data_IF_584486335299
#
_entry.id   IF_584486335299
#
_cell.length_a   1.000
_cell.length_b   1.000
_cell.length_c   1.000
_cell.angle_alpha   90.00
_cell.angle_beta   90.00
_cell.angle_gamma   90.00
#
_symmetry.space_group_name_H-M   'P 1'
#
loop_
_entity.id
_entity.type
_entity.pdbx_description
1 polymer ?
#
# COMPACT_ATOMS: atom_id res chain seq x y z
N UNK A 1 -10.79 15.00 0.84
CA UNK A 1 -10.44 13.74 0.67
C UNK A 1 -10.20 13.28 -0.01
N UNK A 2 -9.29 12.99 -1.21
CA UNK A 2 -9.45 12.62 -2.42
C UNK A 2 -8.64 11.13 -2.27
N UNK A 3 -10.07 10.02 -2.62
CA UNK A 3 -9.31 8.06 -2.46
C UNK A 3 -8.80 7.67 -3.30
N UNK A 4 -7.51 7.50 -2.58
CA UNK A 4 -6.29 6.51 -3.02
C UNK A 4 -7.15 5.40 -4.02
N UNK A 5 -7.47 5.20 -5.36
CA UNK A 5 -7.95 4.07 -5.95
C UNK A 5 -6.95 3.30 -6.57
N UNK A 6 -5.89 2.20 -6.51
CA UNK A 6 -5.08 1.79 -7.23
C UNK A 6 -5.55 1.05 -8.25
N UNK A 7 -5.35 1.89 -9.15
CA UNK A 7 -5.15 1.38 -10.40
C UNK A 7 -3.99 0.82 -11.27
N UNK A 8 -3.22 -0.31 -11.19
CA UNK A 8 -2.23 -0.65 -12.13
C UNK A 8 -2.68 -0.87 -13.92
N UNK A 9 -1.75 -1.04 -14.68
CA UNK A 9 -1.56 -0.99 -15.78
C UNK A 9 -0.60 -1.70 -16.32
N UNK A 10 -1.34 -3.01 -16.97
CA UNK A 10 -0.21 -4.08 -17.30
C UNK A 10 0.52 -3.69 -18.43
N UNK A 11 1.68 -3.60 -18.56
CA UNK A 11 2.59 -3.26 -19.59
C UNK A 11 2.51 -4.58 -20.73
N UNK A 12 2.49 -4.40 -21.89
CA UNK A 12 3.13 -5.34 -22.16
C UNK A 12 4.36 -5.01 -22.88
N UNK A 13 5.23 -6.29 -22.96
CA UNK A 13 6.25 -6.25 -23.40
C UNK A 13 7.04 -6.42 -24.76
N UNK A 14 8.29 -6.05 -24.99
CA UNK A 14 8.44 -6.31 -26.24
C UNK A 14 9.31 -7.59 -26.57
N UNK A 15 8.56 -8.31 -27.63
CA UNK A 15 9.92 -9.34 -27.95
C UNK A 15 10.53 -9.02 -28.77
N UNK A 16 11.68 -9.10 -28.14
CA UNK A 16 13.37 -8.80 -29.04
C UNK A 16 13.83 -10.45 -28.87
N UNK A 17 13.82 -10.90 -30.06
CA UNK A 17 15.27 -11.47 -30.59
C UNK A 17 15.23 -11.92 -32.27
N UNK A 18 16.14 -10.95 -32.19
CA UNK A 18 16.80 -11.52 -33.52
C UNK A 18 18.61 -11.56 -33.65
N UNK A 19 18.71 -12.89 -34.14
CA UNK A 19 20.17 -12.75 -35.01
C UNK A 19 20.06 -14.02 -35.37
N UNK A 20 20.53 -13.93 -37.04
CA UNK A 20 20.42 -14.86 -37.95
C UNK A 20 22.20 -15.74 -37.43
N UNK A 21 21.87 -16.70 -38.09
CA UNK A 21 22.71 -17.55 -39.19
C UNK A 21 22.92 -19.03 -38.95
N UNK A 22 23.04 -20.19 -39.65
CA UNK A 22 22.92 -20.35 -41.44
C UNK A 22 22.38 -21.63 -41.84
N UNK A 23 22.71 -21.61 -43.26
CA UNK A 23 22.57 -22.89 -43.81
C UNK A 23 21.72 -23.77 -44.39
N UNK A 24 21.76 -23.52 -45.86
CA UNK A 24 21.40 -24.22 -46.78
C UNK A 24 19.86 -25.26 -47.11
N UNK A 25 19.23 -24.76 -47.80
CA UNK A 25 19.03 -25.63 -48.82
C UNK A 25 17.89 -25.26 -50.18
N UNK A 26 18.01 -25.53 -51.34
CA UNK A 26 17.11 -25.96 -52.32
C UNK A 26 15.84 -25.08 -52.35
N UNK A 27 15.30 -24.63 -53.80
CA UNK A 27 14.32 -24.21 -54.72
C UNK A 27 13.82 -25.27 -54.85
N UNK A 28 12.95 -26.13 -54.45
CA UNK A 28 11.78 -26.65 -55.46
C UNK A 28 10.31 -26.81 -54.47
N UNK A 29 9.55 -26.37 -54.46
CA UNK A 29 8.23 -26.87 -54.20
C UNK A 29 7.52 -25.17 -54.01
N UNK A 30 7.48 -24.67 -54.85
CA UNK A 30 6.36 -23.47 -55.30
C UNK A 30 5.13 -24.62 -55.87
N UNK A 31 3.97 -24.16 -55.12
CA UNK A 31 2.58 -24.83 -55.25
C UNK A 31 1.86 -25.93 -54.65
N UNK A 32 1.48 -25.61 -53.67
CA UNK A 32 -0.07 -26.22 -53.28
C UNK A 32 -0.29 -25.80 -51.66
N UNK A 33 -0.59 -24.39 -51.09
CA UNK A 33 -1.44 -24.48 -49.58
C UNK A 33 -2.08 -23.36 -49.76
N UNK A 34 -3.20 -23.07 -50.18
CA UNK A 34 -4.25 -22.24 -50.34
C UNK A 34 -4.30 -21.25 -48.76
N UNK A 35 -4.57 -19.74 -48.80
CA UNK A 35 -5.51 -19.58 -48.49
C UNK A 35 -5.43 -19.52 -46.44
N UNK A 36 -4.42 -18.78 -45.93
CA UNK A 36 -4.15 -18.39 -44.49
C UNK A 36 -4.77 -16.97 -44.33
N UNK A 37 -6.01 -16.26 -43.98
CA UNK A 37 -5.94 -14.69 -43.74
C UNK A 37 -5.58 -14.34 -42.83
N UNK A 38 -5.06 -13.53 -43.10
CA UNK A 38 -3.79 -12.46 -41.99
C UNK A 38 -5.44 -11.51 -42.03
N UNK A 39 -6.13 -11.82 -40.83
CA UNK A 39 -6.72 -10.83 -39.85
C UNK A 39 -5.90 -9.67 -39.43
N UNK A 40 -6.14 -8.79 -39.69
CA UNK A 40 -4.99 -7.79 -38.92
C UNK A 40 -6.69 -7.46 -37.80
N UNK A 41 -6.24 -7.70 -36.82
CA UNK A 41 -7.36 -7.24 -35.62
C UNK A 41 -6.94 -5.85 -35.41
N UNK A 42 -7.62 -4.75 -36.15
CA UNK A 42 -7.86 -3.86 -35.60
C UNK A 42 -8.78 -3.33 -34.33
N UNK A 43 -7.50 -3.45 -32.96
CA UNK A 43 -8.42 -3.31 -32.03
C UNK A 43 -9.67 -2.25 -32.15
N UNK A 44 -10.91 -2.49 -32.04
CA UNK A 44 -12.12 -1.05 -32.22
C UNK A 44 -12.24 -0.96 -30.43
N UNK A 45 -12.08 0.13 -30.08
CA UNK A 45 -12.84 1.02 -28.83
C UNK A 45 -14.16 1.02 -28.98
N UNK A 46 -14.82 -0.16 -27.86
CA UNK A 46 -16.37 0.28 -27.24
C UNK A 46 -16.36 1.86 -26.59
N UNK A 47 -17.71 1.94 -27.10
CA UNK A 47 -18.33 3.23 -27.40
C UNK A 47 -17.94 4.31 -25.58
N UNK A 48 -18.77 3.15 -24.84
CA UNK A 48 -19.22 3.45 -23.25
C UNK A 48 -17.58 4.07 -22.85
N UNK A 49 -16.91 3.81 -23.28
CA UNK A 49 -15.31 4.39 -22.85
C UNK A 49 -15.40 6.32 -22.97
N UNK A 50 -16.24 6.96 -23.85
CA UNK A 50 -16.37 7.88 -23.87
C UNK A 50 -17.08 8.95 -22.85
N UNK A 51 -18.34 8.32 -22.37
CA UNK A 51 -19.07 9.45 -21.45
C UNK A 51 -19.06 9.23 -20.00
N UNK A 52 -17.71 9.18 -19.35
CA UNK A 52 -17.09 9.39 -18.02
C UNK A 52 -16.43 11.30 -18.11
N UNK A 53 -16.26 11.45 -19.10
CA UNK A 53 -16.16 12.62 -19.30
C UNK A 53 -17.03 13.68 -18.86
N UNK A 54 -18.35 13.72 -18.38
CA UNK A 54 -19.49 14.85 -18.41
C UNK A 54 -20.52 14.46 -16.66
N UNK A 55 -19.91 14.67 -15.82
CA UNK A 55 -20.18 14.30 -14.85
C UNK A 55 -19.60 15.25 -13.45
N UNK A 56 -18.85 16.26 -14.10
CA UNK A 56 -18.51 16.99 -13.20
C UNK A 56 -18.37 18.73 -13.53
N UNK A 57 -19.97 18.99 -14.09
CA UNK A 57 -20.14 20.02 -14.17
C UNK A 57 -21.45 20.67 -13.31
N UNK A 58 -21.44 21.27 -12.32
CA UNK A 58 -22.30 21.88 -11.77
C UNK A 58 -22.79 21.78 -10.43
N UNK A 59 -21.84 21.76 -9.23
CA UNK A 59 -22.47 22.78 -7.63
C UNK A 59 -21.28 23.81 -7.97
N UNK A 60 -22.02 24.76 -8.01
CA UNK A 60 -21.58 26.22 -7.83
C UNK A 60 -21.32 26.95 -6.39
N UNK A 61 -19.81 27.60 -5.75
CA UNK A 61 -19.85 28.29 -5.26
C UNK A 61 -20.80 29.19 -4.68
N UNK A 62 -20.73 29.34 -3.42
CA UNK A 62 -21.03 30.80 -2.26
C UNK A 62 -20.37 31.00 -1.47
N UNK A 63 -19.66 32.21 -1.14
CA UNK A 63 -18.96 32.44 -0.15
C UNK A 63 -19.94 33.43 0.87
N UNK A 64 -19.55 33.06 2.31
CA UNK A 64 -20.34 34.12 3.03
C UNK A 64 -19.28 34.42 4.30
N UNK A 65 -19.01 35.30 4.43
CA UNK A 65 -18.54 36.49 5.09
C UNK A 65 -18.68 36.65 6.74
N UNK A 66 -17.50 37.17 7.20
CA UNK A 66 -16.83 37.25 8.84
C UNK A 66 -18.61 38.34 9.31
N UNK A 67 -18.58 38.01 10.61
CA UNK A 67 -19.03 39.39 11.35
C UNK A 67 -18.86 38.74 13.08
N UNK A 68 -18.03 40.07 13.42
CA UNK A 68 -17.98 40.09 14.83
C UNK A 68 -18.94 40.84 14.98
N UNK A 69 -19.18 40.89 17.03
CA UNK A 69 -18.91 41.83 17.48
C UNK A 69 -19.23 41.41 18.69
N UNK A 70 -17.86 42.18 19.64
CA UNK A 70 -17.52 43.15 20.82
C UNK A 70 -18.83 42.36 22.01
N UNK A 71 -18.41 42.05 23.02
CA UNK A 71 -19.59 41.86 24.03
C UNK A 71 -18.08 42.41 25.66
N UNK A 72 -18.51 43.38 25.86
CA UNK A 72 -17.53 43.82 27.18
C UNK A 72 -17.49 43.57 28.55
N UNK A 73 -16.53 43.98 29.42
CA UNK A 73 -15.65 43.81 30.56
C UNK A 73 -16.79 43.98 32.18
N UNK A 74 -16.82 43.15 33.16
CA UNK A 74 -16.57 43.83 34.83
C UNK A 74 -15.88 43.05 35.52
N UNK A 75 -14.89 43.27 35.79
CA UNK A 75 -14.54 44.28 36.90
C UNK A 75 -14.95 43.04 38.27
N UNK A 76 -14.41 42.62 39.59
CA UNK A 76 -12.85 43.10 40.33
C UNK A 76 -13.08 42.63 41.49
N UNK A 77 -11.66 42.52 41.91
CA UNK A 77 -11.74 42.20 43.70
C UNK A 77 -10.48 41.44 44.01
N UNK A 78 -9.19 41.74 43.96
CA UNK A 78 -8.60 42.11 45.41
C UNK A 78 -8.21 41.13 45.79
N UNK A 79 -6.51 40.15 46.09
CA UNK A 79 -5.42 41.37 47.18
C UNK A 79 -5.53 40.57 48.65
N UNK A 80 -3.78 40.00 48.27
CA UNK A 80 -2.85 39.31 49.42
C UNK A 80 -2.18 38.67 49.38
N UNK A 81 -0.83 38.99 49.18
CA UNK A 81 0.87 38.13 49.31
C UNK A 81 0.53 37.16 50.57
N UNK A 82 1.20 36.26 50.59
CA UNK A 82 2.28 35.95 51.35
C UNK A 82 3.04 34.05 50.82
N UNK A 83 4.46 34.47 51.50
CA UNK A 83 5.41 33.82 51.48
C UNK A 83 5.64 33.00 52.42
N UNK A 84 5.92 31.26 52.31
CA UNK A 84 6.48 31.10 52.97
C UNK A 84 7.36 29.55 52.12
N UNK A 85 8.51 29.35 52.14
CA UNK A 85 9.40 28.14 52.17
C UNK A 85 9.58 27.07 53.54
N UNK A 86 9.68 25.52 53.08
CA UNK A 86 10.52 24.53 53.71
C UNK A 86 10.04 23.62 53.34
N UNK A 87 10.22 22.35 52.05
CA UNK A 87 11.87 21.68 52.53
C UNK A 87 11.21 20.13 52.80
N UNK A 88 11.51 19.38 52.21
CA UNK A 88 11.77 18.13 53.16
C UNK A 88 10.67 17.24 52.90
N UNK A 89 10.49 16.06 51.99
CA UNK A 89 10.94 15.06 52.61
C UNK A 89 11.17 13.61 51.78
N UNK A 90 12.23 12.79 51.06
CA UNK A 90 12.26 11.63 50.28
C UNK A 90 11.87 10.82 50.79
N UNK A 91 11.00 9.42 50.09
CA UNK A 91 11.13 8.61 50.41
C UNK A 91 11.32 7.51 49.35
N UNK A 92 12.34 6.69 49.34
CA UNK A 92 12.64 5.67 48.53
C UNK A 92 11.94 4.46 48.45
N UNK A 93 11.75 4.03 47.58
CA UNK A 93 10.76 2.82 47.54
C UNK A 93 11.15 2.18 46.46
N UNK A 94 12.29 1.00 46.34
CA UNK A 94 12.76 0.59 45.61
C UNK A 94 11.18 -0.57 45.34
N UNK A 95 11.04 -0.33 44.11
CA UNK A 95 10.11 -1.47 43.52
C UNK A 95 11.08 -1.87 42.02
N UNK A 96 11.68 -2.87 42.33
CA UNK A 96 12.22 -3.69 41.08
C UNK A 96 11.60 -3.64 40.13
N UNK A 97 12.25 -2.60 39.17
CA UNK A 97 11.93 -2.70 37.65
C UNK A 97 12.35 -4.13 37.24
N UNK A 98 10.91 -4.78 36.64
CA UNK A 98 10.98 -5.53 35.96
C UNK A 98 10.90 -5.16 34.90
N UNK A 99 12.98 -5.00 34.11
CA UNK A 99 12.35 -5.11 32.53
C UNK A 99 11.94 -6.70 32.15
N UNK A 100 10.53 -6.13 31.70
CA UNK A 100 10.01 -6.94 30.44
C UNK A 100 10.84 -7.15 29.17
N UNK A 101 11.75 -7.98 29.26
CA UNK A 101 12.24 -8.35 28.26
C UNK A 101 11.68 -8.45 26.70
N UNK A 102 11.16 -7.19 26.25
CA UNK A 102 10.56 -7.48 25.20
C UNK A 102 11.39 -8.07 23.95
N UNK A 103 11.10 -9.14 23.36
CA UNK A 103 12.00 -9.80 22.45
C UNK A 103 11.98 -8.35 21.31
N UNK A 104 13.20 -7.81 21.11
CA UNK A 104 13.88 -7.19 20.24
C UNK A 104 13.89 -7.51 18.87
N UNK A 105 13.05 -8.53 18.40
CA UNK A 105 13.21 -9.32 17.07
C UNK A 105 11.77 -8.27 16.10
N UNK A 106 12.32 -7.91 15.06
CA UNK A 106 11.10 -7.76 14.10
C UNK A 106 10.30 -8.30 14.22
N UNK A 107 8.79 -8.18 13.79
CA UNK A 107 7.53 -9.47 13.77
C UNK A 107 7.75 -9.47 12.80
N UNK A 108 7.89 -11.23 12.46
CA UNK A 108 7.60 -11.67 11.30
C UNK A 108 6.30 -12.58 10.89
N UNK A 109 5.12 -12.52 10.65
CA UNK A 109 4.25 -12.78 10.25
C UNK A 109 3.84 -14.25 9.79
N UNK A 110 3.53 -15.17 9.98
CA UNK A 110 3.51 -16.29 9.39
C UNK A 110 2.61 -16.64 8.39
N UNK A 111 2.75 -17.52 6.91
CA UNK A 111 2.33 -18.03 6.51
C UNK A 111 0.71 -18.74 6.09
N UNK A 112 -0.33 -18.10 5.69
CA UNK A 112 -1.47 -18.24 6.07
C UNK A 112 -2.14 -17.03 6.98
N UNK A 113 -1.81 -16.52 7.34
CA UNK A 113 -2.22 -15.05 8.40
C UNK A 113 -3.33 -14.52 7.51
N UNK A 114 -4.15 -14.30 8.46
CA UNK A 114 -5.80 -14.12 8.19
C UNK A 114 -5.00 -12.52 8.23
N UNK A 115 -5.88 -11.53 7.30
CA UNK A 115 -5.29 -9.83 7.24
C UNK A 115 -6.98 -9.03 6.48
N UNK A 116 -6.83 -8.09 6.62
CA UNK A 116 -7.95 -7.23 6.20
C UNK A 116 -7.34 -5.80 5.47
N UNK A 117 -7.13 -5.03 4.40
CA UNK A 117 -6.69 -3.91 4.47
C UNK A 117 -8.06 -2.80 4.34
N UNK A 118 -8.05 -2.30 4.89
CA UNK A 118 -8.86 -0.89 4.45
C UNK A 118 -8.18 0.72 4.59
N UNK A 119 -8.01 1.51 3.32
CA UNK A 119 -7.64 2.72 2.97
C UNK A 119 -7.94 3.97 3.20
N UNK A 120 -9.49 3.13 2.48
CA UNK A 120 -10.71 4.78 2.33
C UNK A 120 -11.26 5.42 2.78
N UNK A 121 -11.09 4.75 4.31
CA UNK A 121 -12.15 4.58 5.72
C UNK A 121 -11.34 3.97 7.37
N UNK A 122 -12.05 4.62 8.21
CA UNK A 122 -11.68 3.92 9.43
C UNK A 122 -11.92 2.25 9.47
N UNK A 123 -10.97 1.93 10.19
CA UNK A 123 -11.62 0.27 10.86
C UNK A 123 -12.60 0.47 11.86
N UNK A 124 -13.85 -0.37 11.46
CA UNK A 124 -14.98 -0.41 12.49
C UNK A 124 -14.77 -1.33 13.92
N UNK A 125 -14.38 -0.40 14.79
CA UNK A 125 -14.14 -1.76 15.69
C UNK A 125 -15.29 -1.34 16.78
N UNK A 126 -16.18 -2.29 17.43
CA UNK A 126 -17.67 -2.49 18.40
C UNK A 126 -17.13 -3.33 19.70
N UNK A 127 -17.68 -2.49 20.57
CA UNK A 127 -17.20 -2.87 21.71
C UNK A 127 -15.71 -3.87 21.62
N UNK A 128 -15.09 -3.19 21.67
CA UNK A 128 -13.19 -3.42 21.30
C UNK A 128 -13.02 -4.80 20.44
N UNK A 129 -13.88 -4.78 19.67
CA UNK A 129 -14.12 -6.26 18.43
C UNK A 129 -13.92 -5.29 17.39
N UNK A 130 -12.32 -5.60 16.48
CA UNK A 130 -12.51 -5.11 15.17
C UNK A 130 -13.38 -6.04 14.35
N UNK A 131 -13.97 -5.65 12.93
CA UNK A 131 -14.57 -6.70 12.10
C UNK A 131 -14.23 -6.68 10.69
N UNK A 132 -13.92 -7.73 10.15
CA UNK A 132 -13.80 -8.96 10.24
C UNK A 132 -12.51 -9.63 11.41
N UNK A 133 -13.40 -10.54 12.20
CA UNK A 133 -11.88 -10.92 13.01
C UNK A 133 -10.44 -11.72 12.72
N UNK A 134 -9.64 -10.96 11.90
CA UNK A 134 -8.56 -11.42 11.06
C UNK A 134 -7.30 -10.89 12.24
N UNK A 135 -6.27 -11.53 12.13
CA UNK A 135 -4.94 -11.87 12.50
C UNK A 135 -4.38 -9.82 12.30
N UNK A 136 -4.43 -10.00 11.35
CA UNK A 136 -3.85 -8.42 10.98
C UNK A 136 -4.56 -7.09 9.86
N UNK A 137 -4.52 -6.11 10.20
CA UNK A 137 -5.20 -4.71 9.71
C UNK A 137 -4.14 -3.86 8.79
N UNK A 138 -4.37 -3.86 7.83
CA UNK A 138 -3.61 -3.35 6.97
C UNK A 138 -3.85 -1.72 6.77
N UNK A 139 -3.71 -0.37 7.04
CA UNK A 139 -4.51 1.01 7.18
C UNK A 139 -3.26 1.97 6.84
N UNK A 140 -3.90 3.00 6.12
CA UNK A 140 -3.40 4.13 5.71
C UNK A 140 -2.40 5.01 6.96
N UNK A 141 -1.78 4.97 6.81
CA UNK A 141 -0.74 5.82 7.88
C UNK A 141 -0.96 6.93 8.41
N UNK A 142 -1.67 8.00 7.50
CA UNK A 142 -1.92 9.42 7.63
C UNK A 142 -3.35 9.40 8.44
N UNK A 143 -4.29 8.89 7.93
CA UNK A 143 -5.59 8.42 8.43
C UNK A 143 -6.06 8.31 9.14
N UNK A 144 -5.35 6.99 9.75
CA UNK A 144 -5.17 6.23 11.07
C UNK A 144 -4.92 6.85 12.34
N UNK A 145 -5.50 7.30 13.58
CA UNK A 145 -5.14 7.65 14.61
C UNK A 145 -4.91 6.47 15.20
N UNK A 146 -3.80 6.90 16.32
CA UNK A 146 -2.74 6.37 17.38
C UNK A 146 -4.08 5.30 18.35
N UNK A 147 -5.42 5.59 18.67
CA UNK A 147 -5.58 5.38 19.35
C UNK A 147 -6.65 4.01 18.42
N UNK A 148 -6.91 3.77 17.05
CA UNK A 148 -7.41 3.20 16.33
C UNK A 148 -6.48 1.69 16.85
N UNK A 149 -5.45 2.00 16.53
CA UNK A 149 -4.14 1.31 16.49
C UNK A 149 -3.75 0.44 17.79
N UNK A 150 -4.16 1.76 18.60
CA UNK A 150 -4.16 0.80 20.46
C UNK A 150 -5.31 0.31 20.51
N UNK A 151 -6.96 0.15 19.85
CA UNK A 151 -7.75 -0.35 20.27
C UNK A 151 -7.34 -1.69 19.42
N UNK A 152 -6.84 -1.77 17.73
CA UNK A 152 -6.85 -3.37 17.32
C UNK A 152 -5.49 -4.06 18.19
N UNK A 153 -4.22 -3.39 18.40
CA UNK A 153 -3.18 -3.95 19.89
C UNK A 153 -4.20 -4.61 20.73
N UNK A 154 -4.96 -4.07 21.46
CA UNK A 154 -5.98 -4.38 22.60
C UNK A 154 -6.68 -6.01 22.39
N UNK A 155 -7.65 -5.86 20.93
CA UNK A 155 -7.85 -6.69 20.12
C UNK A 155 -7.13 -7.67 19.91
N UNK A 156 -5.42 -7.67 20.33
CA UNK A 156 -5.06 -8.76 19.69
C UNK A 156 -4.29 -8.51 18.51
N UNK A 157 -4.27 -7.77 17.89
CA UNK A 157 -4.65 -7.58 16.35
C UNK A 157 -2.82 -7.24 15.96
N UNK A 158 -2.23 -7.33 14.62
CA UNK A 158 -1.06 -6.23 14.67
C UNK A 158 -1.70 -5.48 13.41
N UNK A 159 -1.11 -4.15 13.39
CA UNK A 159 -1.02 -3.23 11.74
C UNK A 159 0.16 -3.26 11.32
N UNK A 160 0.03 -3.22 10.19
CA UNK A 160 0.32 -2.86 9.41
C UNK A 160 -0.20 -1.35 8.59
N UNK A 161 1.12 -0.26 8.81
CA UNK A 161 0.73 0.59 8.03
C UNK A 161 1.21 1.36 6.85
N UNK A 162 0.12 1.24 5.81
CA UNK A 162 0.32 1.99 4.22
C UNK A 162 0.47 3.25 4.18
N UNK A 163 1.69 3.65 2.94
CA UNK A 163 2.13 4.93 2.33
C UNK A 163 2.66 4.56 1.30
N UNK A 164 2.63 4.93 0.31
CA UNK A 164 3.40 5.79 -0.33
C UNK A 164 4.25 6.20 -0.89
N UNK A 165 5.51 4.91 -0.99
CA UNK A 165 6.87 5.38 -0.92
C UNK A 165 7.57 5.60 -1.92
N UNK A 166 6.78 5.10 -3.53
CA UNK A 166 7.49 5.45 -4.59
C UNK A 166 6.46 6.87 -5.11
N UNK A 167 5.95 7.27 -4.86
CA UNK A 167 5.54 8.51 -5.60
C UNK A 167 4.81 9.61 -4.60
N UNK A 168 5.18 10.70 -4.71
CA UNK A 168 4.39 12.14 -4.44
C UNK A 168 3.19 11.98 -4.40
N UNK A 169 2.11 12.30 -3.31
CA UNK A 169 0.61 12.67 -2.98
C UNK A 169 0.36 14.34 -3.23
N UNK A 170 0.08 15.10 -3.38
CA UNK A 170 -0.03 16.25 -3.26
C UNK A 170 -1.27 17.11 -2.10
N UNK A 171 -2.18 15.67 -1.92
CA UNK A 171 -2.70 15.89 -0.68
C UNK A 171 -1.98 15.76 0.45
N UNK A 172 -0.64 14.85 1.03
CA UNK A 172 -0.63 14.53 2.04
C UNK A 172 0.03 16.16 2.99
N UNK A 173 -0.22 15.53 3.84
CA UNK A 173 0.40 17.13 4.72
C UNK A 173 2.04 17.29 4.89
N UNK A 174 2.66 16.57 4.32
CA UNK A 174 4.05 16.53 4.28
C UNK A 174 4.39 16.86 2.66
N UNK A 175 3.67 17.13 1.40
CA UNK A 175 3.87 17.64 0.11
C UNK A 175 4.67 18.98 -0.19
N UNK A 176 4.62 19.69 1.18
CA UNK A 176 5.22 20.76 0.83
C UNK A 176 6.58 20.46 0.81
N UNK A 177 6.82 19.62 1.49
CA UNK A 177 8.40 18.62 1.92
C UNK A 177 9.24 18.08 0.96
N UNK A 178 8.99 18.28 -0.20
CA UNK A 178 9.88 17.80 -1.55
C UNK A 178 10.27 18.50 -2.20
N UNK A 179 11.19 18.12 -2.98
CA UNK A 179 11.73 19.09 -3.89
C UNK A 179 11.21 18.60 -5.60
N UNK A 180 10.65 19.54 -6.01
CA UNK A 180 10.21 19.31 -7.83
C UNK A 180 10.83 18.68 -8.14
N UNK A 181 12.61 18.64 -8.05
CA UNK A 181 13.87 18.23 -9.07
C UNK A 181 13.20 16.80 -8.64
N UNK A 182 13.38 15.95 -7.65
CA UNK A 182 12.59 14.51 -7.70
C UNK A 182 11.78 13.96 -8.18
N UNK A 183 10.74 14.72 -9.09
CA UNK A 183 9.41 14.34 -9.41
C UNK A 183 9.42 13.79 -11.07
N UNK A 184 9.18 12.71 -11.19
CA UNK A 184 8.89 12.19 -12.75
C UNK A 184 7.60 12.14 -13.18
N UNK A 185 7.21 11.30 -14.04
CA UNK A 185 5.54 11.76 -14.49
C UNK A 185 4.79 11.40 -13.31
N UNK A 186 3.44 11.97 -14.16
CA UNK A 186 1.94 11.93 -13.35
C UNK A 186 2.31 10.09 -13.22
N UNK A 187 1.45 9.34 -11.94
CA UNK A 187 1.34 8.09 -11.91
C UNK A 187 -0.52 8.18 -12.64
N UNK A 188 -0.37 7.15 -13.64
CA UNK A 188 -1.38 6.99 -14.57
C UNK A 188 -2.83 6.31 -13.50
N UNK A 189 -3.88 7.26 -13.92
CA UNK A 189 -5.06 7.04 -13.10
C UNK A 189 -4.82 8.14 -11.75
N UNK A 190 -4.18 8.33 -11.33
CA UNK A 190 -4.36 9.21 -10.39
C UNK A 190 -3.90 10.50 -10.86
N UNK A 191 -5.09 11.40 -10.59
CA UNK A 191 -4.57 12.49 -10.33
C UNK A 191 -3.96 13.30 -9.40
N UNK A 192 -2.63 14.27 -8.95
CA UNK A 192 -1.62 15.11 -7.79
C UNK A 192 -1.14 13.77 -7.52
N UNK A 193 -0.71 12.87 -8.13
CA UNK A 193 0.23 11.63 -7.69
C UNK A 193 1.52 11.79 -9.08
N UNK A 194 2.72 11.53 -8.34
CA UNK A 194 3.99 11.57 -9.43
C UNK A 194 5.23 10.70 -8.85
N UNK A 195 5.32 9.70 -10.05
CA UNK A 195 6.63 9.33 -9.71
C UNK A 195 7.78 9.91 -8.71
N UNK A 196 8.61 9.27 -8.18
CA UNK A 196 9.55 10.25 -7.22
C UNK A 196 11.14 9.49 -7.41
N UNK A 197 12.24 10.08 -8.01
CA UNK A 197 13.86 10.06 -7.55
C UNK A 197 13.98 8.96 -6.11
N UNK A 198 13.52 7.52 -6.01
CA UNK A 198 14.16 7.01 -4.78
C UNK A 198 15.31 6.89 -4.68
N UNK A 199 16.08 7.25 -5.34
CA UNK A 199 17.55 7.54 -4.78
C UNK A 199 17.97 9.29 -4.23
N UNK A 200 17.25 9.63 -4.32
CA UNK A 200 16.97 11.00 -3.92
C UNK A 200 17.33 11.22 -2.44
N UNK A 201 18.27 11.75 -1.78
CA UNK A 201 18.42 12.24 -0.38
C UNK A 201 17.00 12.43 0.42
N UNK A 202 16.47 13.72 -0.47
CA UNK A 202 15.36 14.41 0.01
C UNK A 202 14.18 13.34 0.06
N UNK A 203 13.59 12.19 -0.66
CA UNK A 203 12.88 11.32 -0.99
C UNK A 203 13.10 10.64 0.16
N UNK A 204 14.24 9.64 0.26
CA UNK A 204 14.50 8.78 1.65
C UNK A 204 14.68 9.14 2.57
N UNK A 205 14.71 10.84 3.31
CA UNK A 205 14.38 11.22 4.34
C UNK A 205 13.01 11.81 4.89
N UNK A 206 12.49 11.63 3.89
CA UNK A 206 11.04 11.74 3.67
C UNK A 206 10.28 10.92 4.19
N UNK A 207 10.51 9.16 3.47
CA UNK A 207 10.35 8.23 3.91
C UNK A 207 10.95 8.29 5.75
N UNK A 208 11.88 7.98 5.64
CA UNK A 208 12.43 7.81 7.16
C UNK A 208 11.65 8.64 8.05
N UNK A 209 10.98 9.67 7.83
CA UNK A 209 9.95 10.89 9.03
C UNK A 209 8.36 9.95 8.93
N UNK A 210 8.23 9.60 7.57
CA UNK A 210 7.23 8.55 7.52
C UNK A 210 6.71 7.53 8.03
N UNK A 211 8.11 6.76 7.85
CA UNK A 211 8.46 5.39 8.86
C UNK A 211 8.56 5.93 10.70
N UNK A 212 9.24 6.93 10.90
CA UNK A 212 8.88 7.35 12.49
C UNK A 212 7.68 7.21 12.37
N UNK A 213 6.97 7.94 12.23
CA UNK A 213 5.59 8.51 12.35
C UNK A 213 4.80 7.22 12.10
N UNK A 214 4.92 6.24 11.51
CA UNK A 214 4.36 5.22 11.77
C UNK A 214 5.19 4.29 13.04
N UNK A 215 6.19 4.45 13.22
CA UNK A 215 6.61 3.99 14.72
C UNK A 215 6.02 4.25 16.21
N UNK A 216 5.75 5.59 16.03
CA UNK A 216 5.03 6.81 16.83
C UNK A 216 3.79 6.60 17.08
N UNK A 217 3.00 5.83 15.93
CA UNK A 217 1.43 5.70 16.25
C UNK A 217 1.50 4.09 16.06
N UNK A 218 2.24 3.73 16.68
CA UNK A 218 2.21 2.30 17.45
C UNK A 218 2.27 0.90 16.00
N UNK A 219 2.73 1.44 14.59
CA UNK A 219 2.71 0.09 13.63
C UNK A 219 3.57 -1.10 14.06
N UNK A 220 3.70 -2.24 13.58
CA UNK A 220 3.70 -3.48 13.43
C UNK A 220 4.65 -3.66 12.49
N UNK A 221 4.52 -3.03 11.41
CA UNK A 221 5.06 -2.90 10.47
C UNK A 221 4.68 -2.26 9.46
N UNK A 222 5.20 -2.07 7.86
CA UNK A 222 4.60 -0.42 6.63
C UNK A 222 4.64 -1.31 5.49
N UNK A 223 3.03 -1.03 4.74
CA UNK A 223 3.44 -1.15 3.16
C UNK A 223 3.81 0.11 2.23
N UNK A 224 4.89 0.10 1.79
CA UNK A 224 5.24 1.05 1.33
C UNK A 224 5.08 0.63 -0.06
N UNK A 225 4.08 1.54 -0.32
CA UNK A 225 3.72 1.61 -2.04
C UNK A 225 4.26 1.88 -3.16
N UNK A 226 4.37 1.72 -4.63
CA UNK A 226 4.62 2.50 -5.66
C UNK A 226 6.33 2.40 -5.90
N UNK A 227 6.71 0.71 -5.30
CA UNK A 227 8.23 0.11 -5.38
C UNK A 227 8.51 0.09 -6.65
N UNK A 228 7.94 0.02 -7.53
CA UNK A 228 7.68 -0.92 -9.06
C UNK A 228 7.64 0.02 -10.06
N UNK A 229 8.22 1.54 -9.60
CA UNK A 229 8.54 2.39 -10.98
C UNK A 229 9.27 2.29 -11.90
N UNK A 230 9.91 1.45 -11.93
CA UNK A 230 11.05 0.83 -13.10
C UNK A 230 10.30 0.10 -13.90
N UNK A 231 8.72 -0.76 -13.69
CA UNK A 231 8.18 -1.53 -15.10
C UNK A 231 6.80 -0.04 -15.56
N UNK A 232 7.08 1.50 -15.04
CA UNK A 232 5.93 2.13 -15.33
C UNK A 232 7.47 3.23 -16.48
N UNK A 233 6.45 3.84 -16.95
CA UNK A 233 6.59 5.25 -17.73
C UNK A 233 6.78 6.62 -16.49
N UNK A 234 7.78 6.22 -15.98
CA UNK A 234 8.10 6.94 -14.42
C UNK A 234 8.82 8.53 -14.88
N UNK A 235 9.68 8.25 -15.95
CA UNK A 235 10.19 9.58 -17.11
C UNK A 235 11.41 9.79 -15.60
N UNK A 236 11.85 9.31 -14.85
CA UNK A 236 13.11 9.40 -13.85
C UNK A 236 14.24 8.54 -14.33
N UNK A 237 13.88 7.23 -15.11
CA UNK A 237 14.96 6.56 -15.63
C UNK A 237 15.18 5.14 -14.76
N UNK A 238 13.67 4.98 -13.74
CA UNK A 238 13.87 3.81 -12.41
C UNK A 238 14.22 2.64 -12.89
N UNK A 239 15.45 1.86 -12.23
CA UNK A 239 15.73 0.32 -12.45
C UNK A 239 15.32 -0.13 -11.38
N UNK A 240 15.00 -1.89 -11.76
CA UNK A 240 15.28 -3.00 -10.81
C UNK A 240 16.26 -2.89 -9.73
N UNK A 241 17.45 -2.49 -9.65
CA UNK A 241 18.45 -2.45 -9.31
C UNK A 241 17.83 -0.87 -8.23
N UNK A 242 17.63 0.18 -8.64
CA UNK A 242 16.74 1.22 -7.73
C UNK A 242 16.41 0.92 -6.94
N UNK A 243 14.75 0.14 -7.27
CA UNK A 243 13.58 -0.43 -6.34
C UNK A 243 14.03 -1.29 -5.61
N UNK A 244 15.39 -2.17 -5.66
CA UNK A 244 15.54 -2.59 -4.82
C UNK A 244 16.47 -2.48 -3.96
N UNK A 245 17.39 -1.62 -3.91
CA UNK A 245 18.45 -0.67 -2.97
C UNK A 245 17.05 0.34 -2.52
N UNK A 246 16.23 0.60 -2.85
CA UNK A 246 15.27 0.97 -2.14
C UNK A 246 14.22 0.85 -1.46
N UNK A 247 13.76 -0.44 -1.57
CA UNK A 247 13.27 -1.35 -0.13
C UNK A 247 14.11 -1.99 0.29
N UNK A 248 15.49 -1.88 0.17
CA UNK A 248 16.51 -2.31 1.32
C UNK A 248 16.43 -1.22 2.31
N UNK A 249 16.73 0.16 1.71
CA UNK A 249 16.46 1.07 2.35
C UNK A 249 15.46 1.00 3.27
N UNK A 250 14.29 1.02 2.97
CA UNK A 250 13.11 0.97 3.76
C UNK A 250 12.94 0.45 4.90
N UNK A 251 12.94 -1.29 4.78
CA UNK A 251 13.66 -2.14 4.99
C UNK A 251 14.51 -2.43 6.42
N UNK A 252 15.36 -1.42 6.35
CA UNK A 252 16.98 -0.96 6.96
C UNK A 252 16.18 0.24 8.05
N UNK A 253 15.28 1.23 7.75
CA UNK A 253 14.56 2.14 8.19
C UNK A 253 13.80 1.42 9.14
N UNK A 254 13.25 1.04 8.89
CA UNK A 254 11.40 0.03 9.60
C UNK A 254 12.03 -0.41 10.82
N UNK A 255 13.56 -1.44 10.81
CA UNK A 255 13.92 -1.93 11.45
C UNK A 255 14.75 -1.47 12.42
N UNK A 256 15.09 0.32 12.47
CA UNK A 256 15.51 0.95 13.50
C UNK A 256 14.60 0.95 14.39
N UNK A 257 13.05 0.63 14.46
CA UNK A 257 12.23 1.20 15.03
C UNK A 257 11.45 0.09 15.50
N UNK A 258 12.06 -1.34 14.94
CA UNK A 258 11.62 -2.70 15.42
C UNK A 258 10.05 -2.90 14.55
N UNK A 259 10.05 -2.47 13.36
CA UNK A 259 9.07 -2.54 12.68
C UNK A 259 9.45 -3.47 11.31
N UNK A 260 8.46 -4.53 10.88
CA UNK A 260 8.58 -4.94 9.46
C UNK A 260 8.25 -4.13 8.36
N UNK A 261 8.74 -4.61 7.38
CA UNK A 261 8.42 -4.05 5.81
C UNK A 261 8.12 -5.17 4.93
N UNK A 262 6.79 -4.77 4.49
CA UNK A 262 6.44 -5.17 2.72
C UNK A 262 7.19 -5.14 2.00
N UNK A 263 6.85 -6.17 1.34
CA UNK A 263 7.40 -5.93 -1.16
C UNK A 263 5.73 -5.39 -1.59
N UNK A 264 5.67 -4.54 -1.92
CA UNK A 264 4.07 -4.48 -2.94
C UNK A 264 4.34 -4.07 -4.21
N UNK A 265 3.77 -5.38 -4.85
CA UNK A 265 3.86 -6.02 -6.12
C UNK A 265 5.33 -6.13 -6.68
N UNK A 266 5.79 -5.50 -7.65
CA UNK A 266 7.54 -5.29 -7.77
C UNK A 266 7.88 -7.15 -7.89
N UNK A 267 7.19 -7.99 -8.73
CA UNK A 267 7.65 -8.93 -8.10
C UNK A 267 9.00 -9.30 -8.83
N UNK A 268 9.37 -8.76 -10.08
CA UNK A 268 10.88 -9.09 -10.74
C UNK A 268 12.20 -8.94 -9.42
N UNK A 269 11.78 -8.17 -8.54
CA UNK A 269 13.04 -7.86 -7.54
C UNK A 269 12.72 -8.66 -6.08
N UNK A 270 11.72 -9.57 -6.22
CA UNK A 270 11.24 -10.77 -5.36
C UNK A 270 12.98 -11.28 -5.01
N UNK A 271 13.71 -12.08 -5.71
CA UNK A 271 14.96 -12.53 -5.58
C UNK A 271 16.28 -11.78 -4.93
N UNK A 272 16.13 -10.78 -5.23
CA UNK A 272 16.68 -9.29 -4.37
C UNK A 272 16.88 -8.35 -3.15
N UNK A 273 15.51 -8.73 -2.29
CA UNK A 273 14.56 -8.08 -1.46
C UNK A 273 14.18 -9.06 -0.17
N UNK A 274 13.61 -10.35 -0.97
CA UNK A 274 12.74 -11.47 -0.46
C UNK A 274 13.52 -11.77 1.17
N UNK A 275 14.78 -11.65 1.38
CA UNK A 275 15.54 -11.57 2.48
C UNK A 275 15.29 -10.51 3.46
N UNK A 276 15.13 -9.66 3.17
CA UNK A 276 15.11 -7.45 3.19
C UNK A 276 13.40 -7.70 4.29
N UNK A 277 12.48 -8.24 3.61
CA UNK A 277 11.19 -7.83 4.15
C UNK A 277 10.18 -9.10 4.64
N UNK A 278 9.32 -8.81 5.29
CA UNK A 278 8.92 -9.40 6.41
C UNK A 278 7.48 -10.38 5.51
N UNK A 279 7.47 -9.77 4.73
CA UNK A 279 6.07 -10.13 3.67
C UNK A 279 5.83 -9.48 1.91
N UNK A 280 4.99 -10.10 1.45
CA UNK A 280 4.67 -9.17 0.29
C UNK A 280 3.23 -8.50 0.25
N UNK A 281 2.47 -7.95 0.10
CA UNK A 281 1.37 -7.56 -0.24
C UNK A 281 1.34 -7.27 -1.80
N UNK A 282 0.15 -8.12 -2.89
CA UNK A 282 0.21 -8.16 -4.03
C UNK A 282 -1.15 -7.72 -4.13
N UNK A 283 -1.37 -7.01 -5.71
CA UNK A 283 -2.39 -6.95 -6.13
C UNK A 283 -2.78 -7.50 -7.65
N UNK A 284 -3.87 -8.23 -7.72
CA UNK A 284 -4.22 -8.66 -8.90
C UNK A 284 -3.28 -9.77 -9.61
N UNK A 285 -2.46 -10.70 -8.72
CA UNK A 285 -1.51 -11.72 -9.39
C UNK A 285 -2.32 -12.98 -10.14
N UNK A 286 -3.78 -12.83 -9.69
CA UNK A 286 -4.49 -14.13 -10.01
C UNK A 286 -5.01 -13.61 -11.51
N UNK A 287 -5.90 -12.39 -11.54
CA UNK A 287 -5.86 -11.98 -13.08
C UNK A 287 -4.90 -11.92 -14.03
N UNK A 288 -3.63 -11.58 -13.42
CA UNK A 288 -2.53 -11.44 -14.92
C UNK A 288 -1.71 -12.42 -14.44
N UNK A 289 -1.86 -14.12 -14.08
CA UNK A 289 -1.07 -15.22 -13.91
C UNK A 289 0.96 -14.93 -13.77
N UNK A 290 0.72 -13.92 -12.53
CA UNK A 290 1.78 -13.64 -11.71
C UNK A 290 2.20 -14.15 -10.85
N UNK A 291 1.14 -15.10 -10.00
CA UNK A 291 1.11 -15.48 -8.72
C UNK A 291 2.30 -15.80 -8.47
N UNK A 292 3.49 -16.83 -8.98
CA UNK A 292 3.88 -17.77 -9.05
C UNK A 292 5.70 -17.25 -9.08
N UNK A 293 5.25 -15.77 -9.39
CA UNK A 293 6.75 -14.71 -9.30
C UNK A 293 7.04 -14.38 -7.87
N UNK A 294 6.00 -14.67 -7.15
CA UNK A 294 5.95 -14.41 -5.20
C UNK A 294 6.70 -15.47 -4.73
N UNK A 295 6.64 -16.95 -5.54
CA UNK A 295 7.19 -17.76 -4.84
C UNK A 295 8.11 -17.99 -3.52
N UNK A 296 9.16 -17.14 -3.95
CA UNK A 296 10.37 -16.72 -3.05
C UNK A 296 10.16 -16.07 -1.80
N UNK A 297 9.17 -16.00 -1.75
CA UNK A 297 8.76 -14.82 -0.26
C UNK A 297 7.86 -16.30 1.07
N UNK A 298 6.75 -17.48 0.13
CA UNK A 298 6.63 -18.56 0.62
C UNK A 298 7.64 -19.15 1.16
N UNK A 299 8.61 -19.60 -0.21
CA UNK A 299 9.66 -20.66 0.24
C UNK A 299 10.73 -20.04 1.14
N UNK A 300 10.12 -18.63 1.77
CA UNK A 300 11.47 -18.23 2.98
C UNK A 300 10.18 -18.10 4.37
N UNK A 301 8.94 -18.79 4.12
CA UNK A 301 8.39 -19.04 5.32
C UNK A 301 7.51 -17.32 5.69
N UNK A 302 7.41 -16.67 4.53
CA UNK A 302 6.76 -15.17 4.71
C UNK A 302 5.51 -15.38 4.08
N UNK A 303 4.20 -15.11 4.28
CA UNK A 303 3.36 -14.64 3.77
C UNK A 303 3.28 -13.24 2.58
N UNK A 304 2.33 -14.30 1.51
CA UNK A 304 1.92 -13.08 0.75
C UNK A 304 0.05 -12.77 0.72
N UNK A 305 -0.02 -11.35 0.86
CA UNK A 305 -1.21 -10.89 1.25
C UNK A 305 -1.39 -10.17 0.15
N UNK A 306 -2.46 -11.39 -0.63
CA UNK A 306 -3.07 -11.00 -2.18
C UNK A 306 -4.14 -10.25 -2.40
N UNK A 307 -4.55 -9.27 -2.79
CA UNK A 307 -5.83 -8.71 -3.29
C UNK A 307 -6.23 -9.05 -4.45
N UNK A 308 -7.72 -9.11 -5.05
CA UNK A 308 -7.99 -9.62 -6.41
C UNK A 308 -9.33 -8.14 -5.87
N UNK A 309 -9.61 -8.32 -7.50
CA UNK A 309 -10.56 -6.46 -7.52
C UNK A 309 -11.72 -7.42 -8.41
N UNK A 310 -12.31 -8.31 -8.46
CA UNK A 310 -13.37 -8.78 -9.27
C UNK A 310 -14.47 -8.00 -9.91
N UNK A 311 -15.04 -8.61 -10.89
CA UNK A 311 -16.05 -7.95 -11.31
C UNK A 311 -17.40 -7.95 -10.08
N UNK A 312 -17.61 -6.55 -9.76
CA UNK A 312 -18.87 -7.74 -8.94
C UNK A 312 -18.63 -7.56 -6.96
N UNK A 313 -17.55 -7.13 -7.24
CA UNK A 313 -16.93 -6.82 -5.84
C UNK A 313 -17.86 -5.14 -4.89
N UNK A 314 -18.17 -5.89 -3.99
CA UNK A 314 -19.33 -5.09 -2.81
C UNK A 314 -20.59 -6.02 -2.67
N UNK A 315 -20.16 -7.37 -3.42
CA UNK A 315 -21.15 -8.13 -3.20
C UNK A 315 -20.94 -9.44 -3.29
N UNK A 316 -21.63 -10.31 -2.04
CA UNK A 316 -21.05 -12.02 -2.13
C UNK A 316 -20.69 -12.66 -3.84
N UNK A 317 -19.94 -13.12 -3.86
CA UNK A 317 -19.53 -13.63 -5.36
C UNK A 317 -20.06 -15.18 -5.62
N UNK A 318 -20.55 -15.35 -6.96
CA UNK A 318 -20.82 -16.89 -6.92
C UNK A 318 -19.49 -17.83 -6.59
N UNK A 319 -20.09 -18.63 -5.79
CA UNK A 319 -19.15 -19.92 -5.24
C UNK A 319 -17.97 -20.29 -6.06
N UNK A 320 -18.45 -20.57 -7.40
CA UNK A 320 -17.42 -21.26 -8.49
C UNK A 320 -16.62 -20.07 -9.25
N UNK A 321 -17.04 -18.64 -9.23
CA UNK A 321 -16.29 -17.67 -9.39
C UNK A 321 -14.94 -17.39 -7.91
N UNK A 322 -15.56 -17.40 -7.14
CA UNK A 322 -15.00 -17.10 -5.79
C UNK A 322 -13.53 -18.05 -5.94
N UNK A 323 -13.54 -19.45 -5.91
CA UNK A 323 -13.40 -20.22 -6.27
C UNK A 323 -11.88 -20.19 -7.30
N UNK A 324 -12.47 -20.16 -8.57
CA UNK A 324 -11.51 -19.57 -9.39
C UNK A 324 -10.31 -19.15 -9.17
N UNK A 325 -10.88 -17.56 -8.65
CA UNK A 325 -9.92 -16.56 -8.33
C UNK A 325 -9.02 -17.29 -7.13
N UNK A 326 -9.67 -17.73 -5.95
CA UNK A 326 -8.83 -18.50 -5.15
C UNK A 326 -7.64 -19.54 -5.40
N UNK A 327 -8.27 -20.14 -6.65
CA UNK A 327 -7.48 -21.58 -6.58
C UNK A 327 -6.34 -21.49 -7.93
N UNK A 328 -6.25 -19.79 -8.17
CA UNK A 328 -5.25 -19.48 -8.95
C UNK A 328 -4.13 -19.71 -9.08
N UNK A 329 -3.22 -19.95 -10.47
CA UNK A 329 -2.53 -21.08 -10.54
C UNK A 329 -0.71 -19.90 -10.08
N UNK A 330 -0.28 -21.06 -8.77
CA UNK A 330 0.82 -20.55 -8.19
C UNK A 330 0.79 -19.55 -6.96
N UNK A 331 -0.49 -19.47 -6.63
CA UNK A 331 -1.24 -18.61 -5.56
C UNK A 331 -1.48 -19.78 -3.80
N UNK A 332 -0.61 -20.89 -4.07
CA UNK A 332 -0.88 -21.51 -3.24
C UNK A 332 -0.31 -21.16 -2.01
N UNK A 333 -0.77 -21.11 -0.98
CA UNK A 333 -0.85 -20.78 0.38
C UNK A 333 -0.40 -18.97 1.11
N UNK A 334 -0.89 -18.22 -0.38
CA UNK A 334 -1.34 -16.84 -0.03
C UNK A 334 -2.57 -16.61 0.65
N UNK A 335 -2.02 -15.42 1.66
CA UNK A 335 -3.65 -15.36 2.39
C UNK A 335 -4.19 -14.73 1.45
N UNK A 336 -5.64 -15.06 0.31
CA UNK A 336 -6.05 -13.92 -0.71
C UNK A 336 -7.29 -13.57 0.20
N UNK A 337 -7.19 -12.29 -0.40
CA UNK A 337 -8.72 -11.29 -0.01
C UNK A 337 -9.52 -10.80 -1.58
N UNK A 338 -10.99 -10.33 -1.62
CA UNK A 338 -11.24 -9.96 -2.86
C UNK A 338 -11.86 -8.56 -2.21
N UNK A 339 -11.58 -7.73 -2.44
CA UNK A 339 -11.61 -6.29 -2.47
C UNK A 339 -12.86 -5.01 -3.54
N UNK A 340 -12.98 -4.01 -2.79
CA UNK A 340 -13.40 -3.36 -4.02
C UNK A 340 -12.08 -2.39 -3.96
N UNK A 341 -12.01 -1.81 -5.49
CA UNK A 341 -11.00 -0.65 -5.50
C UNK A 341 -11.03 0.07 -5.11
N UNK A 342 -11.61 0.80 -4.35
CA UNK A 342 -11.52 1.90 -3.32
C UNK A 342 -10.86 0.97 -1.83
N UNK A 343 -10.70 -0.27 -1.36
CA UNK A 343 -10.21 -0.26 -0.35
C UNK A 343 -11.04 0.53 0.79
N UNK A 344 -12.23 -0.14 1.17
CA UNK A 344 -13.06 0.68 1.98
C UNK A 344 -13.06 -1.10 2.85
N UNK A 345 -14.08 -1.16 3.90
CA UNK A 345 -14.05 -2.37 4.87
C UNK A 345 -14.73 -3.32 4.39
N UNK A 346 -15.15 -3.59 3.17
CA UNK A 346 -15.89 -4.75 2.35
C UNK A 346 -15.16 -5.54 1.83
N UNK A 347 -14.92 -6.80 2.35
CA UNK A 347 -13.83 -7.73 2.25
C UNK A 347 -14.77 -9.09 2.05
N UNK A 348 -14.30 -10.06 1.06
CA UNK A 348 -14.73 -11.54 0.60
C UNK A 348 -13.57 -12.59 0.59
N UNK A 349 -13.72 -13.29 1.82
CA UNK A 349 -12.42 -14.17 1.83
C UNK A 349 -12.84 -15.70 0.87
N UNK A 350 -11.73 -16.84 0.85
CA UNK A 350 -11.50 -17.36 0.03
C UNK A 350 -12.91 -18.69 0.29
N UNK A 351 -13.01 -18.76 1.74
CA UNK A 351 -14.03 -19.65 2.62
C UNK A 351 -15.66 -18.98 1.86
N UNK A 352 -15.19 -17.99 1.76
CA UNK A 352 -17.02 -17.69 1.19
C UNK A 352 -17.19 -16.67 2.24
N UNK A 353 -16.80 -16.10 3.19
CA UNK A 353 -16.95 -15.22 4.56
C UNK A 353 -16.99 -14.01 4.01
N UNK A 354 -18.12 -13.19 3.89
CA UNK A 354 -18.05 -11.50 3.59
C UNK A 354 -18.42 -10.49 4.94
N UNK A 355 -17.61 -9.44 4.55
CA UNK A 355 -17.68 -8.88 5.62
C UNK A 355 -17.50 -6.79 5.36
#
# INVERSE_FOLDING_TARGET
MGTALIQFIPSDGPDSNSYQKDGTRSKSDLESASSINKRTHRQRWPLWKKMVILGFLLVLIIPLAVGVPVGLCIKRGDSESASTAASASASASSSASATASHPTAVWQPAVGTTWQIVLSEQVTITNGKPTPDVDVYDIDLFDVESSTIAALHAAGKKVICYFSAGSYEDWRPDAKDWDQSDFGSDLQGWKGEKWVKTGSAKVRSIMAQRIQMAADKGCDAVDPDNVDGYNNANGLGLTEADAADYVKFLARESAKYNMGCGLKNAAAIVPQVSTDVQFSVVEQCAEYDECAKYRGIIDQHKPVFSIEYPSGAGTKMASDSLSAVCNASGSANFSMIMKKMNLDQWVEFCDGQVS
#
